data_IF_581289525787
#
_entry.id   IF_581289525787
#
_cell.length_a   1.000
_cell.length_b   1.000
_cell.length_c   1.000
_cell.angle_alpha   90.00
_cell.angle_beta   90.00
_cell.angle_gamma   90.00
#
_symmetry.space_group_name_H-M   'P 1'
#
loop_
_entity.id
_entity.type
_entity.pdbx_description
1 polymer ?
#
# COMPACT_ATOMS: atom_id res chain seq x y z
N UNK A 1 13.51 20.99 6.65
CA UNK A 1 12.23 20.61 7.95
C UNK A 1 11.02 20.03 7.12
N UNK A 2 10.58 20.81 6.33
CA UNK A 2 9.68 20.69 5.74
C UNK A 2 9.40 18.87 5.06
N UNK A 3 10.94 18.28 4.46
CA UNK A 3 11.17 17.09 3.57
C UNK A 3 10.69 15.69 4.35
N UNK A 4 11.39 16.13 5.83
CA UNK A 4 11.10 15.10 6.90
C UNK A 4 9.85 15.42 7.37
N UNK A 5 8.86 15.98 7.24
CA UNK A 5 7.43 16.38 7.43
C UNK A 5 7.19 15.39 6.38
N UNK A 6 7.28 15.68 4.99
CA UNK A 6 6.71 14.52 4.27
C UNK A 6 7.04 13.13 4.09
N UNK A 7 8.17 12.85 4.53
CA UNK A 7 8.28 11.36 4.53
C UNK A 7 7.68 10.59 5.91
N UNK A 8 7.53 11.71 7.29
CA UNK A 8 6.94 11.38 8.36
C UNK A 8 5.74 10.78 7.64
N UNK A 9 4.77 11.59 7.03
CA UNK A 9 3.50 11.62 6.89
C UNK A 9 3.35 10.76 5.64
N UNK A 10 3.75 10.30 4.51
CA UNK A 10 3.97 9.28 3.47
C UNK A 10 3.92 7.81 4.54
N UNK A 11 5.28 7.95 5.35
CA UNK A 11 4.71 6.76 6.21
C UNK A 11 3.84 5.89 6.69
N UNK A 12 3.14 7.07 7.24
CA UNK A 12 2.06 7.03 8.48
C UNK A 12 0.63 6.52 7.43
N UNK A 13 0.58 7.47 6.35
CA UNK A 13 -0.41 6.96 4.90
C UNK A 13 -0.09 5.87 4.94
N UNK A 14 0.80 5.13 4.24
CA UNK A 14 1.02 3.74 3.89
C UNK A 14 0.80 3.08 4.01
N UNK A 15 1.01 2.90 5.90
CA UNK A 15 0.94 2.18 7.00
C UNK A 15 -1.03 2.13 7.14
N UNK A 16 -1.42 3.63 6.87
CA UNK A 16 -2.91 2.95 7.17
C UNK A 16 -3.41 2.46 5.37
N UNK A 17 -3.05 2.58 4.50
CA UNK A 17 -3.04 1.83 3.03
C UNK A 17 -2.76 0.55 3.46
N UNK A 18 -1.85 0.21 3.89
CA UNK A 18 -1.68 -1.28 4.23
C UNK A 18 -2.22 -1.96 4.98
N UNK A 19 -3.21 -1.08 6.40
CA UNK A 19 -3.90 -2.13 6.84
C UNK A 19 -5.39 -2.39 6.21
N UNK A 20 -6.00 -1.60 5.20
CA UNK A 20 -6.72 -1.63 4.60
C UNK A 20 -6.80 -2.38 3.35
N UNK A 21 -5.78 -2.66 2.90
CA UNK A 21 -5.53 -3.55 2.42
C UNK A 21 -5.44 -5.00 2.36
N UNK A 22 -4.60 -5.29 4.09
CA UNK A 22 -4.88 -6.54 4.50
C UNK A 22 -5.94 -6.88 4.98
N UNK A 23 -7.23 -6.20 5.00
CA UNK A 23 -8.48 -6.39 5.49
C UNK A 23 -9.00 -6.54 4.08
N UNK A 24 -8.81 -6.01 3.10
CA UNK A 24 -9.76 -5.64 1.76
C UNK A 24 -9.44 -6.83 1.05
N UNK A 25 -8.09 -7.65 1.19
CA UNK A 25 -7.27 -8.95 0.27
C UNK A 25 -8.16 -9.65 -0.13
N UNK A 26 -9.18 -10.27 1.08
CA UNK A 26 -10.22 -10.99 1.07
C UNK A 26 -11.56 -10.90 -0.34
N UNK A 27 -11.93 -9.74 -0.33
CA UNK A 27 -12.53 -9.69 -1.68
C UNK A 27 -12.07 -9.56 -2.77
N UNK A 28 -11.07 -9.58 -3.21
CA UNK A 28 -10.15 -9.36 -4.05
C UNK A 28 -9.30 -10.49 -4.84
N UNK A 29 -9.62 -11.87 -4.20
CA UNK A 29 -8.82 -13.15 -3.87
C UNK A 29 -9.89 -13.80 -5.09
N UNK A 30 -9.42 -14.26 -6.02
CA UNK A 30 -10.27 -14.74 -7.35
C UNK A 30 -10.97 -16.49 -6.58
N UNK A 31 -11.96 -16.41 -6.22
CA UNK A 31 -12.35 -18.29 -5.73
C UNK A 31 -11.12 -19.24 -6.42
N UNK A 32 -11.17 -19.49 -7.39
CA UNK A 32 -10.16 -20.20 -8.08
C UNK A 32 -9.14 -20.65 -7.17
N UNK A 33 -8.52 -19.38 -6.81
CA UNK A 33 -6.81 -19.46 -6.30
C UNK A 33 -6.85 -20.56 -4.97
N UNK A 34 -7.68 -19.91 -4.78
CA UNK A 34 -8.40 -21.37 -3.09
C UNK A 34 -8.58 -22.75 -3.32
N UNK A 35 -8.73 -23.22 -4.67
CA UNK A 35 -8.79 -24.58 -5.13
C UNK A 35 -7.21 -24.93 -6.43
N UNK A 36 -6.44 -24.38 -6.55
CA UNK A 36 -5.32 -23.88 -7.58
C UNK A 36 -4.07 -23.78 -6.43
N UNK A 37 -4.05 -23.24 -5.47
CA UNK A 37 -2.66 -22.70 -4.88
C UNK A 37 -2.36 -23.67 -3.22
N UNK A 38 -1.78 -23.28 -2.63
CA UNK A 38 -1.14 -23.39 -1.50
C UNK A 38 -1.46 -22.58 -0.47
N UNK A 39 -1.95 -22.91 0.83
CA UNK A 39 -1.86 -21.46 1.73
C UNK A 39 -0.68 -20.58 1.75
N UNK A 40 0.40 -21.21 1.16
CA UNK A 40 1.77 -20.67 1.50
C UNK A 40 1.41 -19.59 0.60
N UNK A 41 1.28 -20.23 -0.92
CA UNK A 41 1.08 -19.00 -1.95
C UNK A 41 -0.10 -18.24 -1.41
N UNK A 42 -1.03 -18.34 -1.48
CA UNK A 42 -1.84 -17.59 -0.95
C UNK A 42 -1.68 -16.54 0.09
N UNK A 43 -0.70 -16.83 0.82
CA UNK A 43 -0.66 -15.77 2.10
C UNK A 43 0.66 -14.99 1.78
N UNK A 44 1.70 -15.42 0.86
CA UNK A 44 2.73 -14.50 -0.30
C UNK A 44 1.60 -13.38 -0.65
N UNK A 45 0.67 -13.73 -2.03
CA UNK A 45 0.35 -13.21 -2.67
C UNK A 45 -0.25 -12.14 -1.64
N UNK A 46 -1.10 -12.18 -0.78
CA UNK A 46 -2.10 -11.08 0.41
C UNK A 46 -0.56 -10.00 0.89
N UNK A 47 0.75 -10.77 1.06
CA UNK A 47 1.52 -9.79 1.56
C UNK A 47 2.33 -8.67 0.62
N UNK A 48 2.42 -9.44 -0.82
CA UNK A 48 2.82 -8.92 -2.15
C UNK A 48 1.72 -7.74 -2.13
N UNK A 49 0.59 -7.93 -2.50
CA UNK A 49 -0.54 -6.93 -2.18
C UNK A 49 -1.22 -6.15 -1.28
N UNK A 50 -0.64 -6.05 0.07
CA UNK A 50 -0.26 -4.96 0.87
C UNK A 50 0.54 -4.08 0.57
N UNK A 51 1.84 -4.67 0.40
CA UNK A 51 3.21 -3.86 0.25
C UNK A 51 3.15 -3.24 -0.83
N UNK A 52 2.54 -3.79 -2.47
CA UNK A 52 2.20 -2.93 -3.22
C UNK A 52 1.20 -1.72 -2.99
N UNK A 53 0.19 -2.27 -2.32
CA UNK A 53 -0.34 -0.46 -1.44
C UNK A 53 0.30 -0.10 -1.18
N UNK A 54 1.03 -0.41 0.24
CA UNK A 54 1.81 0.92 1.05
C UNK A 54 2.83 1.54 0.27
N UNK A 55 3.50 1.38 -1.09
CA UNK A 55 4.38 1.61 -2.11
C UNK A 55 3.85 2.59 -2.65
N UNK A 56 2.25 2.22 -3.40
CA UNK A 56 1.85 3.34 -4.18
C UNK A 56 1.17 4.38 -3.05
N UNK A 57 0.64 3.90 -2.36
CA UNK A 57 0.31 5.35 -1.19
C UNK A 57 1.48 6.05 -1.07
N UNK A 58 2.52 5.72 -0.76
CA UNK A 58 3.61 6.20 0.21
C UNK A 58 4.34 7.08 -1.19
N UNK A 59 3.73 6.73 -2.52
CA UNK A 59 4.83 7.36 -3.48
C UNK A 59 3.64 8.63 -4.00
N UNK A 60 2.63 7.85 -4.38
CA UNK A 60 0.96 9.03 -4.30
C UNK A 60 1.66 9.95 -3.39
N UNK A 61 1.71 10.17 -2.15
CA UNK A 61 1.78 11.07 -1.04
C UNK A 61 3.00 12.08 -1.12
N UNK A 62 4.25 11.60 -1.41
CA UNK A 62 4.85 11.63 -1.97
C UNK A 62 5.57 13.33 -3.50
N UNK A 63 4.53 12.28 -3.84
CA UNK A 63 4.39 13.20 -5.38
C UNK A 63 2.92 14.48 -5.18
N UNK A 64 2.05 14.37 -4.50
CA UNK A 64 1.30 15.51 -3.74
C UNK A 64 2.04 16.37 -3.42
N UNK A 65 2.90 16.06 -2.07
CA UNK A 65 3.87 17.41 -1.81
C UNK A 65 4.99 17.43 -2.37
N UNK A 66 5.03 16.77 -3.56
CA UNK A 66 6.47 17.64 -4.39
C UNK A 66 5.56 18.39 -5.13
N UNK A 67 4.20 18.59 -5.81
CA UNK A 67 3.57 19.52 -6.58
C UNK A 67 3.48 20.27 -5.68
N UNK A 68 2.87 20.42 -4.20
CA UNK A 68 2.52 21.70 -3.55
C UNK A 68 3.58 22.28 -3.66
N UNK A 69 4.93 22.14 -3.10
CA UNK A 69 5.70 22.56 -2.91
C UNK A 69 6.21 23.28 -4.30
N UNK A 70 6.30 22.71 -5.47
CA UNK A 70 6.23 23.39 -7.12
C UNK A 70 5.26 24.72 -7.14
N UNK A 71 4.14 24.89 -6.38
CA UNK A 71 3.08 25.89 -6.54
C UNK A 71 3.51 27.17 -5.30
N UNK A 72 4.38 26.99 -4.45
CA UNK A 72 4.13 28.04 -3.45
C UNK A 72 6.00 28.53 -3.86
#
# INVERSE_FOLDING_TARGET
MFTYLAYIISFIVSIIGGFIAWKSYNYFIPKSDFYRKSSYQIFYKKIFWVLSVMMTVALLTLALFGHFKGKI
#
